data_IF_668048419003
#
_entry.id   IF_668048419003
#
_cell.length_a   1.000
_cell.length_b   1.000
_cell.length_c   1.000
_cell.angle_alpha   90.00
_cell.angle_beta   90.00
_cell.angle_gamma   90.00
#
_symmetry.space_group_name_H-M   'P 1'
#
loop_
_entity.id
_entity.type
_entity.pdbx_description
1 polymer ?
#
# COMPACT_ATOMS: atom_id res chain seq x y z
N UNK A 1 -50.25 -55.67 30.65
CA UNK A 1 -50.25 -54.09 30.38
C UNK A 1 -49.59 -53.52 31.38
N UNK A 2 -48.13 -52.91 30.83
CA UNK A 2 -47.78 -52.72 29.33
C UNK A 2 -45.88 -52.62 29.93
N UNK A 3 -45.26 -53.59 29.10
CA UNK A 3 -44.11 -53.92 28.81
C UNK A 3 -43.47 -53.44 27.52
N UNK A 4 -42.56 -52.77 26.90
CA UNK A 4 -41.97 -51.41 25.86
C UNK A 4 -42.27 -50.37 25.71
N UNK A 5 -41.52 -49.29 26.24
CA UNK A 5 -41.21 -48.29 25.78
C UNK A 5 -39.82 -47.65 26.30
N UNK A 6 -38.21 -48.29 25.92
CA UNK A 6 -37.61 -47.54 26.21
C UNK A 6 -36.45 -48.09 24.78
N UNK A 7 -37.14 -48.23 23.64
CA UNK A 7 -35.85 -48.18 22.48
C UNK A 7 -36.28 -46.90 21.54
N UNK A 8 -35.00 -46.16 21.22
CA UNK A 8 -35.02 -45.42 20.13
C UNK A 8 -34.28 -43.75 20.39
N UNK A 9 -33.55 -43.86 21.29
CA UNK A 9 -32.58 -42.64 20.72
C UNK A 9 -30.94 -42.91 21.22
N UNK A 10 -30.56 -43.91 20.96
CA UNK A 10 -28.89 -43.83 20.90
C UNK A 10 -28.59 -43.09 19.51
N UNK A 11 -28.63 -41.89 20.04
CA UNK A 11 -28.05 -40.64 18.95
C UNK A 11 -26.27 -41.32 18.70
N UNK A 12 -26.34 -41.35 17.76
CA UNK A 12 -24.57 -42.15 16.93
C UNK A 12 -23.82 -40.54 17.23
N UNK A 13 -22.90 -40.76 18.20
CA UNK A 13 -22.04 -39.56 18.19
C UNK A 13 -20.93 -40.30 17.69
N UNK A 14 -21.01 -40.09 16.51
CA UNK A 14 -19.44 -39.83 15.88
C UNK A 14 -18.97 -39.32 15.91
N UNK A 15 -17.67 -39.00 16.94
CA UNK A 15 -17.08 -38.17 16.85
C UNK A 15 -16.16 -38.20 16.13
N UNK A 16 -15.26 -37.23 15.41
CA UNK A 16 -14.23 -37.13 14.45
C UNK A 16 -12.95 -37.68 15.04
N UNK A 17 -12.30 -38.84 14.64
CA UNK A 17 -11.11 -39.17 14.96
C UNK A 17 -9.86 -38.63 14.77
N UNK A 18 -8.93 -38.49 15.91
CA UNK A 18 -7.65 -37.57 16.12
C UNK A 18 -6.56 -38.25 14.71
N UNK A 19 -6.86 -39.14 14.39
CA UNK A 19 -6.08 -39.41 12.53
C UNK A 19 -7.11 -38.78 11.53
N UNK A 20 -7.86 -38.06 11.98
CA UNK A 20 -8.74 -37.61 10.77
C UNK A 20 -8.28 -35.39 10.54
N UNK A 21 -8.21 -35.73 12.08
CA UNK A 21 -7.33 -34.24 12.47
C UNK A 21 -6.12 -33.77 12.19
N UNK A 22 -5.78 -34.83 12.56
CA UNK A 22 -4.10 -35.12 12.10
C UNK A 22 -3.98 -34.93 10.50
N UNK A 23 -4.45 -36.08 9.59
CA UNK A 23 -4.35 -35.88 8.38
C UNK A 23 -4.82 -34.28 7.48
N UNK A 24 -6.06 -33.83 7.92
CA UNK A 24 -6.34 -32.41 7.57
C UNK A 24 -4.91 -31.27 8.10
N UNK A 25 -5.08 -31.44 8.74
CA UNK A 25 -3.97 -30.26 9.76
C UNK A 25 -2.71 -30.45 8.53
N UNK A 26 -2.15 -31.72 8.20
CA UNK A 26 -1.01 -31.70 7.34
C UNK A 26 -1.09 -31.52 6.20
N UNK A 27 -2.60 -32.23 5.67
CA UNK A 27 -2.66 -31.09 4.27
C UNK A 27 -2.76 -29.63 3.79
N UNK A 28 -3.46 -28.99 5.13
CA UNK A 28 -3.84 -27.35 5.71
C UNK A 28 -2.12 -26.89 5.78
N UNK A 29 -1.17 -27.29 6.20
CA UNK A 29 0.23 -27.22 6.84
C UNK A 29 0.86 -27.15 4.95
N UNK A 30 0.45 -28.40 4.24
CA UNK A 30 1.42 -28.15 3.19
C UNK A 30 1.17 -26.80 2.59
N UNK A 31 -0.62 -26.87 2.45
CA UNK A 31 -1.46 -25.75 1.70
C UNK A 31 -0.55 -24.48 2.17
N UNK A 32 -0.66 -24.27 2.93
CA UNK A 32 0.01 -22.74 4.12
C UNK A 32 1.27 -22.50 3.87
N UNK A 33 2.44 -23.95 3.35
CA UNK A 33 3.17 -23.48 3.12
C UNK A 33 4.18 -22.50 1.91
N UNK A 34 2.98 -23.17 1.26
CA UNK A 34 3.43 -22.22 -0.62
C UNK A 34 2.43 -21.33 -0.30
N UNK A 35 1.06 -20.92 -0.14
CA UNK A 35 0.51 -19.79 0.16
C UNK A 35 1.08 -18.80 0.80
N UNK A 36 1.43 -18.76 1.80
CA UNK A 36 1.79 -17.52 3.12
C UNK A 36 2.80 -16.81 2.58
N UNK A 37 3.89 -17.36 1.65
CA UNK A 37 4.86 -16.55 1.36
C UNK A 37 4.46 -15.44 0.05
N UNK A 38 3.54 -16.03 -0.46
CA UNK A 38 2.87 -15.23 -2.22
C UNK A 38 2.20 -14.64 -1.71
N UNK A 39 1.27 -14.30 -0.75
CA UNK A 39 0.36 -13.50 -0.01
C UNK A 39 1.05 -12.32 0.97
N UNK A 40 2.32 -12.61 1.41
CA UNK A 40 3.24 -11.43 1.79
C UNK A 40 3.50 -10.53 0.27
N UNK A 41 4.42 -11.23 -0.37
CA UNK A 41 4.39 -10.33 -1.83
C UNK A 41 3.44 -9.70 -2.05
N UNK A 42 1.99 -10.36 -2.20
CA UNK A 42 0.89 -9.56 -2.79
C UNK A 42 0.55 -8.26 -1.92
N UNK A 43 0.72 -8.83 -0.58
CA UNK A 43 0.65 -7.38 0.04
C UNK A 43 1.60 -6.44 0.28
N UNK A 44 2.75 -6.74 0.28
CA UNK A 44 3.69 -5.82 0.03
C UNK A 44 3.55 -4.76 -1.24
N UNK A 45 2.66 -5.47 -2.72
CA UNK A 45 2.48 -4.86 -3.94
C UNK A 45 1.26 -4.11 -3.60
N UNK A 46 0.64 -4.55 -2.76
CA UNK A 46 -0.84 -3.91 -2.55
C UNK A 46 -0.46 -2.74 -2.22
N UNK A 47 0.61 -2.48 -0.92
CA UNK A 47 0.57 -1.18 -0.20
C UNK A 47 1.63 -0.38 -0.90
N UNK A 48 2.68 -0.89 -2.14
CA UNK A 48 3.02 -0.07 -2.65
C UNK A 48 2.05 0.61 -3.88
N UNK A 49 0.90 -0.14 -4.56
CA UNK A 49 0.10 0.60 -5.32
C UNK A 49 -0.69 1.54 -4.39
N UNK A 50 -0.97 1.62 -3.16
CA UNK A 50 -1.47 2.36 -2.21
C UNK A 50 -0.98 4.07 -2.61
N UNK A 51 0.64 3.44 -2.24
CA UNK A 51 1.18 4.49 -1.76
C UNK A 51 1.61 5.09 -3.39
N UNK A 52 1.55 4.34 -4.43
CA UNK A 52 1.28 5.02 -5.99
C UNK A 52 0.25 5.91 -6.27
N UNK A 53 -0.95 5.24 -5.30
CA UNK A 53 -2.45 5.97 -5.63
C UNK A 53 -1.84 7.24 -5.11
N UNK A 54 -1.47 7.39 -3.68
CA UNK A 54 -1.31 8.42 -3.02
C UNK A 54 -0.77 9.85 -3.36
N UNK A 55 0.53 9.26 -3.86
CA UNK A 55 1.10 10.34 -4.49
C UNK A 55 0.90 11.09 -6.32
N UNK A 56 -0.33 10.05 -7.10
CA UNK A 56 -0.93 10.78 -7.59
C UNK A 56 -2.22 11.58 -7.58
N UNK A 57 -2.91 11.25 -5.99
CA UNK A 57 -3.50 12.27 -5.67
C UNK A 57 -3.66 13.50 -5.11
N UNK A 58 -1.65 13.54 -4.68
CA UNK A 58 -1.05 14.68 -3.85
C UNK A 58 -0.73 15.53 -5.30
N UNK A 59 0.03 14.84 -6.08
CA UNK A 59 0.10 15.37 -7.70
C UNK A 59 -1.45 15.99 -7.92
N UNK A 60 -2.47 15.64 -7.88
CA UNK A 60 -3.67 16.29 -8.11
C UNK A 60 -4.08 17.55 -7.57
N UNK A 61 -3.74 16.98 -5.64
CA UNK A 61 -4.12 18.42 -5.47
C UNK A 61 -3.03 19.35 -5.39
N UNK A 62 -1.93 18.61 -5.24
CA UNK A 62 -0.73 20.05 -5.88
C UNK A 62 -1.01 21.05 -7.12
N UNK A 63 -1.77 20.34 -8.33
CA UNK A 63 -2.39 21.08 -9.08
C UNK A 63 -3.61 22.02 -8.61
N UNK A 64 -4.74 22.02 -7.67
CA UNK A 64 -5.72 22.46 -7.53
C UNK A 64 -4.99 23.70 -6.70
N UNK A 65 -3.99 23.31 -5.57
CA UNK A 65 -3.40 24.30 -4.81
C UNK A 65 -2.73 25.89 -5.92
N UNK A 66 -1.95 24.72 -6.71
CA UNK A 66 -1.39 26.14 -7.76
C UNK A 66 -2.70 26.67 -8.30
N UNK A 67 -3.88 26.07 -8.53
CA UNK A 67 -5.01 27.16 -9.16
C UNK A 67 -5.30 28.03 -8.81
N UNK A 68 -5.47 27.50 -7.06
CA UNK A 68 -5.94 28.50 -6.23
C UNK A 68 -5.12 29.95 -5.64
N UNK A 69 -3.67 29.46 -6.01
CA UNK A 69 -2.17 30.34 -5.85
C UNK A 69 -2.18 30.62 -6.86
N UNK A 70 -2.53 31.60 -7.65
CA UNK A 70 -2.57 32.15 -9.18
C UNK A 70 -1.02 31.23 -10.16
N UNK A 71 -1.37 30.29 -10.26
CA UNK A 71 -0.60 29.28 -10.99
C UNK A 71 0.99 28.87 -10.44
N UNK A 72 0.98 28.91 -8.62
CA UNK A 72 2.08 28.82 -8.15
C UNK A 72 2.30 27.87 -7.04
N UNK A 73 3.27 27.12 -6.95
CA UNK A 73 3.01 25.97 -5.84
C UNK A 73 4.12 26.67 -4.53
N UNK A 74 4.81 27.98 -4.79
CA UNK A 74 5.68 28.24 -3.69
C UNK A 74 4.81 28.43 -2.28
N UNK A 75 5.33 28.20 -1.28
CA UNK A 75 4.18 27.98 0.16
C UNK A 75 3.72 26.68 0.68
N UNK A 76 3.37 26.03 -0.44
CA UNK A 76 2.57 24.83 -0.27
C UNK A 76 3.26 24.17 1.13
N UNK A 77 2.10 23.32 1.91
CA UNK A 77 2.63 22.43 3.02
C UNK A 77 1.66 21.06 2.67
N UNK A 78 2.17 20.07 3.59
CA UNK A 78 1.69 18.96 3.27
C UNK A 78 -0.25 18.95 4.09
N UNK A 79 -0.45 19.85 5.03
CA UNK A 79 -1.67 20.61 5.61
C UNK A 79 -2.17 21.14 4.48
N UNK A 80 -1.92 21.56 3.71
CA UNK A 80 -2.90 22.24 2.52
C UNK A 80 -3.28 21.13 1.56
N UNK A 81 -2.56 20.39 1.43
CA UNK A 81 -2.61 18.78 0.33
C UNK A 81 -4.03 18.26 1.19
N UNK A 82 -3.67 17.64 2.47
CA UNK A 82 -5.03 17.53 3.23
C UNK A 82 -6.11 18.23 3.28
N UNK A 83 -5.93 19.44 3.31
CA UNK A 83 -7.49 20.08 3.12
C UNK A 83 -7.78 20.35 1.99
N UNK A 84 -7.49 19.90 0.41
CA UNK A 84 -7.60 20.08 -0.62
C UNK A 84 -8.23 18.68 -0.71
N UNK A 85 -7.51 17.64 -0.72
CA UNK A 85 -7.75 15.93 -0.80
C UNK A 85 -7.42 15.03 0.95
N UNK A 86 -8.85 15.35 1.69
CA UNK A 86 -8.64 14.49 2.85
C UNK A 86 -8.72 13.18 2.68
N UNK A 87 -8.65 12.38 1.87
CA UNK A 87 -8.38 11.32 1.36
C UNK A 87 -6.62 10.75 1.82
N UNK A 88 -5.77 11.90 2.16
CA UNK A 88 -4.43 11.97 1.93
C UNK A 88 -3.80 11.78 3.34
N UNK A 89 -4.79 11.82 3.94
CA UNK A 89 -4.86 11.60 5.42
C UNK A 89 -4.21 10.09 5.83
N UNK A 90 -5.15 9.13 4.84
CA UNK A 90 -4.58 7.74 5.33
C UNK A 90 -3.09 7.64 4.90
N UNK A 91 -2.39 8.39 4.11
CA UNK A 91 -1.02 8.28 4.00
C UNK A 91 -0.53 8.91 5.31
N UNK A 92 -0.72 10.00 5.96
CA UNK A 92 0.06 10.68 7.32
C UNK A 92 1.25 11.07 7.43
N UNK A 93 1.90 10.55 7.70
CA UNK A 93 3.42 11.02 7.81
C UNK A 93 4.31 10.57 6.79
N UNK A 94 3.70 9.38 6.21
CA UNK A 94 4.17 9.02 4.99
C UNK A 94 4.39 10.06 3.91
N UNK A 95 3.48 10.72 4.03
CA UNK A 95 3.28 12.03 2.19
C UNK A 95 4.18 13.09 2.80
N UNK A 96 5.04 13.61 2.00
CA UNK A 96 6.20 14.14 2.58
C UNK A 96 6.52 15.81 1.06
N UNK A 97 6.80 16.47 1.18
CA UNK A 97 7.68 17.74 0.69
C UNK A 97 9.01 17.76 0.71
N UNK A 98 9.68 17.17 0.15
CA UNK A 98 11.56 16.54 0.33
C UNK A 98 12.29 17.97 0.23
N UNK A 99 11.72 18.91 -0.75
CA UNK A 99 12.47 20.18 -1.20
C UNK A 99 11.07 21.14 -1.11
N UNK A 100 11.11 22.19 -0.80
CA UNK A 100 10.13 23.68 -0.98
C UNK A 100 10.02 23.93 -2.22
N UNK A 101 8.94 24.16 -2.65
CA UNK A 101 8.19 24.07 -3.87
C UNK A 101 8.72 25.30 -4.36
N UNK A 102 8.88 25.93 -5.58
CA UNK A 102 9.02 26.88 -6.08
C UNK A 102 7.85 27.85 -6.67
N UNK A 103 7.83 28.68 -7.64
CA UNK A 103 6.46 29.02 -8.44
C UNK A 103 6.36 27.85 -9.56
N UNK A 104 6.76 27.37 -9.87
CA UNK A 104 7.08 26.42 -10.82
C UNK A 104 7.50 24.76 -10.93
N UNK A 105 8.08 24.76 -9.71
CA UNK A 105 8.40 23.58 -9.20
C UNK A 105 7.90 23.51 -8.11
N UNK A 106 7.80 21.34 -7.84
CA UNK A 106 7.65 21.05 -6.73
C UNK A 106 8.20 19.49 -7.01
N UNK A 107 8.12 18.69 -5.75
CA UNK A 107 8.55 17.27 -5.35
C UNK A 107 7.34 17.13 -4.26
N UNK A 108 6.93 16.21 -4.44
CA UNK A 108 6.01 15.10 -3.51
C UNK A 108 6.14 13.86 -3.55
N UNK A 109 6.58 13.08 -2.16
CA UNK A 109 6.89 11.97 -2.04
C UNK A 109 5.62 11.34 -0.92
N UNK A 110 5.33 9.64 -1.34
CA UNK A 110 4.08 8.91 -0.48
C UNK A 110 5.52 7.90 -0.11
N UNK A 111 5.88 7.48 1.25
CA UNK A 111 6.55 6.09 1.78
C UNK A 111 5.34 5.27 1.94
N UNK A 112 5.70 3.74 1.02
CA UNK A 112 5.22 2.86 1.45
C UNK A 112 4.91 2.72 2.61
N UNK A 113 4.17 1.67 3.25
CA UNK A 113 3.92 1.23 4.71
C UNK A 113 4.54 -0.61 4.69
N UNK A 114 5.06 -0.55 3.49
CA UNK A 114 5.77 -2.30 2.86
C UNK A 114 7.36 -2.15 4.11
N UNK A 115 7.00 -3.19 4.55
CA UNK A 115 8.40 -3.52 4.63
C UNK A 115 9.81 -3.23 4.05
N UNK A 116 9.69 -2.87 2.60
CA UNK A 116 10.79 -2.82 2.15
C UNK A 116 11.00 -1.27 1.60
N UNK A 117 10.20 -0.49 2.18
CA UNK A 117 10.11 0.74 2.13
C UNK A 117 11.01 2.00 0.87
N UNK A 118 10.21 1.33 0.04
CA UNK A 118 9.70 2.08 -1.11
C UNK A 118 8.76 3.63 -1.10
N UNK A 119 10.08 4.56 -1.55
CA UNK A 119 9.48 6.23 -1.52
C UNK A 119 8.87 5.93 -3.24
N UNK A 120 7.52 6.25 -3.29
CA UNK A 120 6.83 6.51 -4.58
C UNK A 120 7.28 8.42 -4.89
N UNK A 121 7.50 9.23 -5.58
CA UNK A 121 7.76 10.44 -5.81
C UNK A 121 7.28 10.76 -7.53
N UNK A 122 6.52 12.23 -7.47
CA UNK A 122 6.30 12.21 -8.57
C UNK A 122 7.12 13.82 -7.97
N UNK A 123 8.21 14.39 -9.13
CA UNK A 123 8.38 16.15 -9.11
C UNK A 123 8.27 16.86 -10.52
N UNK A 124 7.54 17.75 -10.68
CA UNK A 124 7.76 18.69 -11.82
C UNK A 124 8.51 19.86 -11.96
N UNK A 125 9.38 19.90 -12.86
CA UNK A 125 10.62 20.64 -13.43
C UNK A 125 10.11 22.12 -14.39
N UNK A 126 10.89 23.17 -13.95
CA UNK A 126 10.43 24.37 -14.33
C UNK A 126 9.73 24.80 -16.00
N UNK A 127 10.36 23.45 -16.75
CA UNK A 127 10.19 23.55 -18.10
C UNK A 127 8.73 22.87 -18.33
N UNK A 128 7.42 22.45 -16.91
CA UNK A 128 6.13 21.29 -17.20
C UNK A 128 6.63 19.79 -17.30
N UNK A 129 8.34 19.52 -17.18
CA UNK A 129 8.48 17.51 -17.28
C UNK A 129 8.38 17.52 -16.15
N UNK A 130 6.92 16.02 -15.84
CA UNK A 130 6.85 15.63 -14.74
C UNK A 130 7.68 14.36 -14.87
N UNK A 131 8.69 14.20 -13.76
CA UNK A 131 9.10 12.88 -13.06
C UNK A 131 8.26 11.69 -12.38
N UNK A 132 8.34 10.83 -12.63
CA UNK A 132 7.99 9.89 -12.05
C UNK A 132 8.96 8.40 -11.24
N UNK A 133 9.69 8.73 -10.05
CA UNK A 133 11.02 8.21 -9.78
C UNK A 133 10.29 7.26 -8.48
N UNK A 134 10.97 5.84 -8.14
CA UNK A 134 11.15 5.40 -6.83
C UNK A 134 12.58 4.58 -6.77
N UNK A 135 12.49 4.13 -5.16
CA UNK A 135 13.49 3.58 -4.52
C UNK A 135 13.36 3.96 -3.04
N UNK A 136 14.42 3.52 -2.06
CA UNK A 136 14.22 3.19 -0.86
C UNK A 136 15.13 4.05 0.19
N UNK A 137 15.48 5.27 -0.62
CA UNK A 137 16.66 6.03 -0.14
C UNK A 137 15.57 7.52 0.04
N UNK A 138 16.02 8.45 0.79
CA UNK A 138 14.92 9.41 0.99
C UNK A 138 15.74 10.76 0.37
N UNK A 139 16.87 10.36 -0.60
CA UNK A 139 16.73 11.45 -1.49
C UNK A 139 15.62 11.99 -2.71
N UNK A 140 16.10 13.17 -3.31
CA UNK A 140 15.46 13.77 -4.34
C UNK A 140 16.66 13.40 -5.75
N UNK A 141 16.25 12.07 -6.29
CA UNK A 141 15.34 11.53 -6.71
C UNK A 141 15.69 10.30 -5.53
N UNK A 142 14.57 9.51 -5.42
CA UNK A 142 15.04 8.42 -4.43
C UNK A 142 15.97 7.35 -5.35
N UNK A 143 16.91 6.97 -4.08
CA UNK A 143 17.99 6.74 -4.50
C UNK A 143 17.96 4.68 -4.24
N UNK A 144 18.46 4.05 -4.83
CA UNK A 144 18.83 2.47 -4.58
C UNK A 144 18.14 1.38 -5.46
N UNK A 145 18.22 0.44 -5.47
CA UNK A 145 16.68 -0.41 -6.32
C UNK A 145 15.77 -0.77 -5.84
N UNK A 146 14.84 -0.23 -6.64
CA UNK A 146 13.86 -0.66 -6.40
C UNK A 146 13.43 -1.96 -6.00
N UNK A 147 12.28 -2.63 -4.87
CA UNK A 147 12.17 -3.26 -4.64
C UNK A 147 10.38 -3.37 -4.89
N UNK A 148 9.64 -5.31 -5.43
CA UNK A 148 8.71 -5.26 -5.56
C UNK A 148 7.65 -4.12 -6.64
N UNK A 149 6.90 -3.26 -5.97
CA UNK A 149 6.14 -2.24 -6.65
C UNK A 149 7.14 -1.17 -7.63
N UNK A 150 8.53 -1.29 -6.87
CA UNK A 150 9.42 -0.11 -7.81
C UNK A 150 10.01 -1.00 -9.15
N UNK A 151 9.94 -0.83 -10.17
CA UNK A 151 11.09 -0.86 -11.04
C UNK A 151 12.33 -1.26 -11.26
N UNK A 152 13.39 -1.71 -11.50
CA UNK A 152 14.50 -1.85 -11.12
C UNK A 152 15.38 -0.26 -11.92
N UNK A 153 14.66 0.43 -12.74
CA UNK A 153 14.62 1.41 -13.33
C UNK A 153 14.73 2.90 -12.54
N UNK A 154 14.03 2.52 -11.54
CA UNK A 154 13.34 3.32 -10.71
C UNK A 154 12.61 4.38 -11.08
N UNK A 155 11.96 4.41 -12.49
CA UNK A 155 10.96 5.07 -12.93
C UNK A 155 9.83 4.00 -13.12
N UNK A 156 8.95 4.21 -12.48
CA UNK A 156 7.51 4.11 -12.17
C UNK A 156 6.05 4.18 -13.21
N UNK A 157 6.50 5.36 -13.84
CA UNK A 157 5.54 6.42 -14.72
C UNK A 157 5.31 5.77 -16.38
N UNK A 158 5.77 4.41 -16.24
CA UNK A 158 5.34 3.66 -17.78
C UNK A 158 4.24 2.91 -17.64
#
# INVERSE_FOLDING_TARGET
MILKLRQGMARDESGFTLVELLVVMLILGLLAAIAIPAFFNQRNKAKDADAKSSVRTAETAMETFATDNNGKYTGVAVADLTTIEPTLNNAGTNLTLPAAATDNTYTVQVKSTSPNGNLFQISRAANGTTSLRCGTGAGVPPTGPGKDGCPTSGDWGS
#
